data_IF_551020477588
#
_entry.id   IF_551020477588
#
_cell.length_a   1.000
_cell.length_b   1.000
_cell.length_c   1.000
_cell.angle_alpha   90.00
_cell.angle_beta   90.00
_cell.angle_gamma   90.00
#
_symmetry.space_group_name_H-M   'P 1'
#
loop_
_entity.id
_entity.type
_entity.pdbx_description
1 polymer ?
#
# COMPACT_ATOMS: atom_id res chain seq x y z
N UNK A 1 -8.74 14.32 -19.22
CA UNK A 1 -7.59 13.20 -19.31
C UNK A 1 -7.71 12.32 -18.21
N UNK A 2 -7.47 11.32 -18.77
CA UNK A 2 -7.11 10.07 -18.06
C UNK A 2 -6.02 10.35 -17.10
N UNK A 3 -6.63 10.48 -15.96
CA UNK A 3 -5.07 9.85 -14.49
C UNK A 3 -4.39 8.43 -14.93
N UNK A 4 -3.20 8.24 -15.47
CA UNK A 4 -2.61 7.32 -15.84
C UNK A 4 -2.28 6.69 -14.14
N UNK A 5 -2.28 5.00 -14.53
CA UNK A 5 -2.16 4.32 -13.74
C UNK A 5 -0.90 4.35 -12.69
N UNK A 6 -0.73 4.81 -11.07
CA UNK A 6 0.31 5.42 -10.82
C UNK A 6 1.48 4.01 -10.20
N UNK A 7 2.38 4.65 -10.79
CA UNK A 7 3.49 3.72 -10.88
C UNK A 7 4.14 3.18 -9.62
N UNK A 8 3.37 3.40 -8.62
CA UNK A 8 3.26 2.80 -7.30
C UNK A 8 3.15 1.28 -6.91
N UNK A 9 4.47 0.61 -6.79
CA UNK A 9 4.10 -0.87 -6.36
C UNK A 9 3.58 -1.69 -5.81
N UNK A 10 2.55 -2.68 -6.32
CA UNK A 10 1.84 -3.03 -4.78
C UNK A 10 2.66 -3.83 -3.77
N UNK A 11 2.05 -3.46 -2.66
CA UNK A 11 2.31 -3.84 -1.01
C UNK A 11 3.12 -2.69 -0.68
N UNK A 12 4.32 -3.07 0.61
CA UNK A 12 4.86 -2.16 1.33
C UNK A 12 6.15 -1.68 0.33
N UNK A 13 6.32 -0.44 0.44
CA UNK A 13 7.55 0.08 -0.18
C UNK A 13 8.51 1.30 0.15
N UNK A 14 9.50 1.33 0.13
CA UNK A 14 10.26 2.45 0.47
C UNK A 14 10.35 3.46 -0.29
N UNK A 15 10.10 4.75 0.15
CA UNK A 15 10.54 5.98 -0.87
C UNK A 15 12.04 6.64 -0.78
N UNK A 16 12.53 6.18 -1.61
CA UNK A 16 13.75 6.72 -1.64
C UNK A 16 14.18 7.70 -2.63
N UNK A 17 15.12 8.91 -1.76
CA UNK A 17 15.41 10.21 -2.64
C UNK A 17 16.50 9.58 -3.53
N UNK A 18 16.50 10.00 -4.87
CA UNK A 18 17.34 10.09 -5.52
C UNK A 18 18.73 11.49 -5.62
N UNK A 19 18.50 12.37 -4.16
CA UNK A 19 19.79 12.67 -3.99
C UNK A 19 20.34 12.55 -2.60
N UNK A 20 20.04 11.71 -1.83
CA UNK A 20 21.12 11.50 -1.03
C UNK A 20 20.56 10.22 -0.49
N UNK A 21 20.01 9.01 -0.99
CA UNK A 21 19.82 7.36 -0.90
C UNK A 21 19.04 7.39 0.25
N UNK A 22 18.55 8.66 1.24
CA UNK A 22 17.42 8.33 2.18
C UNK A 22 16.25 8.06 1.84
N UNK A 23 15.68 7.39 3.07
CA UNK A 23 14.38 7.04 2.83
C UNK A 23 13.85 8.15 3.43
N UNK A 24 11.91 8.02 3.25
CA UNK A 24 10.81 8.49 3.96
C UNK A 24 10.88 8.14 5.01
N UNK A 25 10.66 8.85 6.46
CA UNK A 25 10.23 8.11 7.56
C UNK A 25 9.68 8.99 8.31
N UNK A 26 8.89 8.55 9.80
CA UNK A 26 8.49 9.15 10.26
C UNK A 26 9.23 9.61 11.48
N UNK A 27 9.02 10.98 11.67
CA UNK A 27 9.54 11.89 13.40
C UNK A 27 9.49 10.64 14.12
N UNK A 28 10.04 10.90 14.96
CA UNK A 28 9.57 9.87 16.59
C UNK A 28 8.56 8.92 16.69
N UNK A 29 8.56 7.92 15.51
CA UNK A 29 7.49 7.05 15.44
C UNK A 29 6.78 6.20 15.91
N UNK A 30 7.41 6.21 17.23
CA UNK A 30 6.32 5.48 18.57
C UNK A 30 5.61 6.14 19.12
N UNK A 31 5.79 7.63 19.08
CA UNK A 31 5.00 8.64 19.75
C UNK A 31 4.43 9.22 18.35
N UNK A 32 3.73 9.03 17.27
CA UNK A 32 3.23 9.91 16.02
C UNK A 32 1.99 9.20 16.26
N UNK A 33 1.53 10.48 15.80
CA UNK A 33 0.09 10.64 15.66
C UNK A 33 -0.75 11.30 14.53
N UNK A 34 -1.79 12.33 14.28
CA UNK A 34 -1.69 13.09 13.87
C UNK A 34 -1.32 14.30 13.69
N UNK A 35 -0.31 14.83 12.63
CA UNK A 35 0.57 16.24 12.72
C UNK A 35 2.47 15.77 12.79
N UNK A 36 2.05 13.94 12.60
CA UNK A 36 3.53 13.50 13.06
C UNK A 36 4.35 14.12 11.92
N UNK A 37 5.54 14.12 11.85
CA UNK A 37 6.74 14.64 11.20
C UNK A 37 7.04 13.78 10.26
N UNK A 38 6.94 14.07 8.78
CA UNK A 38 8.15 13.38 7.14
C UNK A 38 9.29 13.38 7.19
N UNK A 39 10.36 12.98 7.34
CA UNK A 39 11.62 13.72 7.42
C UNK A 39 12.22 12.48 6.56
N UNK A 40 13.65 12.35 5.92
CA UNK A 40 14.52 11.70 5.58
C UNK A 40 15.70 11.13 6.51
N UNK A 41 16.01 10.06 6.26
CA UNK A 41 16.53 9.09 7.48
C UNK A 41 17.25 7.93 6.42
N UNK A 42 18.64 7.15 7.19
CA UNK A 42 19.02 5.85 6.60
C UNK A 42 17.91 4.38 6.90
N UNK A 43 18.19 4.05 5.58
CA UNK A 43 17.18 2.76 5.66
C UNK A 43 17.08 1.53 6.59
N UNK A 44 16.29 1.46 7.59
CA UNK A 44 16.40 0.28 8.05
C UNK A 44 16.35 -1.27 7.55
N UNK A 45 16.38 -2.21 7.88
CA UNK A 45 16.94 -3.18 7.75
C UNK A 45 15.74 -4.22 8.36
N UNK A 46 15.01 -3.92 9.80
CA UNK A 46 14.66 -4.67 10.22
C UNK A 46 13.17 -4.10 11.11
N UNK A 47 11.96 -4.58 11.00
CA UNK A 47 11.19 -4.39 12.30
C UNK A 47 11.74 -4.29 13.52
N UNK A 48 11.25 -3.59 14.34
CA UNK A 48 9.88 -2.65 14.29
C UNK A 48 10.32 -1.13 13.34
N UNK A 49 12.20 -0.65 13.52
CA UNK A 49 12.73 0.22 13.05
C UNK A 49 12.68 0.61 11.71
N UNK A 50 12.35 -0.42 10.44
CA UNK A 50 12.18 -0.36 9.16
C UNK A 50 10.80 0.07 9.13
N UNK A 51 9.74 -0.10 10.34
CA UNK A 51 8.66 -0.29 9.70
C UNK A 51 7.44 1.07 9.56
N UNK A 52 8.12 2.17 10.29
CA UNK A 52 8.05 3.57 10.24
C UNK A 52 8.21 4.54 8.74
N UNK A 53 9.36 3.42 7.95
CA UNK A 53 10.07 3.86 6.93
C UNK A 53 9.16 3.15 5.48
N UNK A 54 8.45 2.34 5.64
CA UNK A 54 7.37 1.78 4.94
C UNK A 54 5.84 2.55 4.53
N UNK A 55 5.30 2.39 3.27
CA UNK A 55 4.64 3.19 2.75
C UNK A 55 3.81 2.08 1.80
N UNK A 56 2.53 2.12 2.17
CA UNK A 56 1.77 1.10 0.82
C UNK A 56 1.00 2.04 0.25
N UNK A 57 0.35 2.20 -1.00
CA UNK A 57 -0.33 2.98 -2.01
C UNK A 57 -1.86 2.38 -2.43
N UNK A 58 -3.15 2.80 -1.84
CA UNK A 58 -4.11 2.40 -2.37
C UNK A 58 -5.01 3.66 -2.36
N UNK A 59 -5.82 4.08 -4.01
CA UNK A 59 -6.33 4.64 -4.12
C UNK A 59 -6.17 6.19 -4.17
N UNK A 60 -5.00 6.52 -4.37
CA UNK A 60 -4.19 7.81 -3.70
C UNK A 60 -3.81 7.71 -2.45
N UNK A 61 -4.19 6.83 -1.96
CA UNK A 61 -3.22 7.13 -0.10
C UNK A 61 -1.94 6.86 -0.39
N UNK A 62 -1.19 7.24 0.71
CA UNK A 62 0.08 6.65 1.28
C UNK A 62 -0.34 6.38 2.56
N UNK A 63 -0.50 5.17 2.82
CA UNK A 63 -0.47 4.92 4.26
C UNK A 63 0.84 4.33 4.63
N UNK A 64 1.37 4.73 6.09
CA UNK A 64 2.71 4.67 7.12
C UNK A 64 2.19 2.76 7.14
N UNK A 65 2.60 2.20 7.30
CA UNK A 65 2.86 0.55 7.99
C UNK A 65 3.21 0.68 9.48
N UNK A 66 3.78 1.24 10.27
CA UNK A 66 3.96 1.53 12.23
C UNK A 66 2.49 2.31 12.46
N UNK A 67 2.26 3.05 11.36
CA UNK A 67 1.15 4.03 12.56
C UNK A 67 0.02 3.64 11.96
N UNK A 68 -0.59 3.38 10.65
CA UNK A 68 -1.53 3.09 9.88
C UNK A 68 -2.50 4.37 9.15
N UNK A 69 -1.39 5.70 9.65
CA UNK A 69 -1.61 7.15 9.03
C UNK A 69 -0.94 7.12 8.02
N UNK A 70 -2.29 8.08 7.11
CA UNK A 70 -1.84 8.63 6.19
C UNK A 70 -1.08 9.51 5.69
N UNK A 71 0.01 9.90 4.63
CA UNK A 71 0.22 11.51 4.15
C UNK A 71 -0.73 12.23 4.15
N UNK A 72 -0.37 13.59 4.82
CA UNK A 72 -1.35 14.09 4.46
C UNK A 72 -0.64 15.90 4.28
N UNK A 73 -1.41 16.55 3.12
CA UNK A 73 -0.83 18.41 2.86
C UNK A 73 -0.81 19.04 3.60
N UNK A 74 -0.13 19.68 4.99
CA UNK A 74 -0.76 20.69 5.62
C UNK A 74 0.37 21.87 5.73
N UNK A 75 -0.26 22.78 6.39
CA UNK A 75 0.52 23.97 6.15
C UNK A 75 1.62 23.86 7.02
N UNK A 76 2.79 24.43 7.33
CA UNK A 76 3.78 24.21 8.38
C UNK A 76 3.32 25.45 9.48
N UNK A 77 3.45 24.78 10.57
CA UNK A 77 3.03 25.58 11.76
C UNK A 77 4.10 26.73 12.33
N UNK A 78 5.34 26.73 11.75
CA UNK A 78 6.20 27.52 11.91
C UNK A 78 6.10 28.85 11.26
N UNK A 79 6.26 30.10 12.44
CA UNK A 79 6.30 31.60 12.70
C UNK A 79 6.66 31.88 10.95
N UNK A 80 7.08 31.53 10.29
CA UNK A 80 7.85 32.11 8.64
C UNK A 80 6.82 31.24 7.90
N UNK A 81 6.60 30.05 8.34
CA UNK A 81 5.36 29.42 6.96
C UNK A 81 3.87 29.88 6.73
N UNK A 82 3.48 30.53 8.07
CA UNK A 82 2.49 31.96 7.71
C UNK A 82 2.33 32.45 7.40
N UNK A 83 3.84 33.17 6.95
CA UNK A 83 3.97 34.13 5.89
C UNK A 83 4.43 33.96 4.07
N UNK A 84 5.10 32.67 4.25
CA UNK A 84 5.41 31.89 2.58
C UNK A 84 4.58 30.99 1.98
N UNK A 85 3.68 30.45 2.72
CA UNK A 85 2.98 29.27 2.42
C UNK A 85 3.25 27.91 2.35
N UNK A 86 4.13 28.20 2.70
CA UNK A 86 5.21 26.56 2.81
C UNK A 86 3.96 25.39 3.51
N UNK A 87 3.87 24.84 2.25
CA UNK A 87 3.04 23.31 2.90
C UNK A 87 3.74 22.14 3.09
N UNK A 88 3.98 21.36 4.39
CA UNK A 88 5.05 19.90 4.42
C UNK A 88 4.37 18.69 4.41
N UNK A 89 5.23 17.73 4.39
CA UNK A 89 4.37 16.42 4.93
C UNK A 89 3.85 15.96 6.08
N UNK A 90 3.15 15.58 6.38
CA UNK A 90 2.56 15.14 7.68
C UNK A 90 2.00 13.43 7.93
N UNK A 91 1.65 12.98 8.76
CA UNK A 91 0.87 12.26 9.03
C UNK A 91 -0.46 12.40 9.47
N UNK A 92 -1.82 12.29 9.31
CA UNK A 92 -3.24 12.57 9.61
C UNK A 92 -4.13 11.11 9.76
N UNK A 93 -5.15 10.76 10.23
CA UNK A 93 -5.98 10.45 9.59
C UNK A 93 -6.75 9.90 8.21
N UNK A 94 -6.87 9.30 7.68
CA UNK A 94 -7.51 9.08 6.44
C UNK A 94 -9.06 10.02 6.60
N UNK A 95 -8.77 10.69 5.97
CA UNK A 95 -10.25 11.85 5.36
C UNK A 95 -11.13 10.83 4.14
N UNK A 96 -12.43 11.02 3.89
CA UNK A 96 -13.29 10.09 3.07
C UNK A 96 -12.97 11.14 1.81
N UNK A 97 -13.30 10.51 0.35
CA UNK A 97 -12.55 10.76 -0.86
C UNK A 97 -12.82 12.00 -1.30
N UNK A 98 -14.47 12.74 -0.65
CA UNK A 98 -14.51 13.82 -1.55
C UNK A 98 -13.54 15.42 -0.68
N UNK A 99 -13.00 14.74 0.54
CA UNK A 99 -12.38 15.75 1.57
C UNK A 99 -10.88 15.39 1.17
N UNK A 100 -10.31 14.72 0.82
CA UNK A 100 -9.06 13.71 0.90
C UNK A 100 -8.66 14.27 0.11
N UNK A 101 -8.88 15.56 -0.76
CA UNK A 101 -7.59 16.27 -1.59
C UNK A 101 -5.95 16.39 -1.65
N UNK A 102 -5.87 16.23 -0.09
CA UNK A 102 -4.62 16.94 0.21
C UNK A 102 -4.21 15.34 0.86
N UNK A 103 -4.45 14.17 0.96
CA UNK A 103 -4.22 13.31 1.06
C UNK A 103 -4.16 12.18 -0.37
N UNK A 104 -4.06 13.04 -1.64
CA UNK A 104 -3.64 11.85 -2.31
C UNK A 104 -2.72 12.45 -3.41
N UNK A 105 -2.57 11.10 -3.47
CA UNK A 105 -0.85 11.12 -4.45
C UNK A 105 -0.95 10.11 -5.66
N UNK A 106 0.40 10.45 -6.52
CA UNK A 106 0.92 9.31 -7.55
C UNK A 106 1.80 9.41 -7.77
N UNK A 107 2.81 8.46 -8.43
CA UNK A 107 4.01 8.58 -8.90
C UNK A 107 4.37 8.17 -10.16
N UNK A 108 5.27 8.99 -10.98
CA UNK A 108 5.56 9.12 -12.55
C UNK A 108 7.29 8.75 -12.40
N UNK A 109 7.06 6.83 -12.65
CA UNK A 109 8.74 6.31 -12.69
C UNK A 109 9.41 6.87 -13.86
N UNK A 110 9.15 6.96 -14.88
CA UNK A 110 9.67 7.97 -15.73
C UNK A 110 10.69 8.79 -15.44
N UNK A 111 10.03 9.70 -14.34
CA UNK A 111 10.62 10.89 -14.05
C UNK A 111 11.36 10.94 -12.72
N UNK A 112 10.47 9.88 -12.07
CA UNK A 112 10.93 9.77 -10.17
C UNK A 112 9.84 11.43 -9.30
N UNK A 113 8.90 11.51 -10.64
CA UNK A 113 8.27 12.50 -9.80
C UNK A 113 6.73 11.83 -8.33
N UNK A 114 6.95 12.17 -7.00
CA UNK A 114 6.02 12.13 -6.54
C UNK A 114 5.17 13.19 -6.55
N UNK A 115 3.82 13.19 -6.78
CA UNK A 115 2.80 14.43 -7.07
C UNK A 115 1.43 14.47 -6.43
N UNK A 116 0.73 15.26 -5.76
CA UNK A 116 -0.52 15.70 -5.26
C UNK A 116 -1.34 15.69 -6.66
N UNK A 117 -2.28 14.43 -6.62
CA UNK A 117 -3.41 14.11 -7.63
C UNK A 117 -4.19 15.61 -7.60
N UNK A 118 -4.64 16.16 -7.03
CA UNK A 118 -5.33 17.80 -6.62
C UNK A 118 -4.44 18.66 -7.41
N UNK A 119 -3.00 18.46 -7.99
CA UNK A 119 -2.42 19.38 -8.47
C UNK A 119 -1.00 18.58 -8.78
N UNK A 120 -0.60 18.15 -10.25
CA UNK A 120 0.06 17.72 -10.32
C UNK A 120 1.88 18.56 -10.86
N UNK A 121 1.51 19.74 -10.60
CA UNK A 121 2.77 20.59 -10.19
C UNK A 121 2.86 20.86 -8.87
N UNK A 122 2.79 20.33 -7.79
CA UNK A 122 3.18 19.79 -6.29
C UNK A 122 3.32 18.71 -6.25
N UNK A 123 4.93 18.89 -5.80
CA UNK A 123 5.35 17.75 -5.69
C UNK A 123 6.12 17.42 -4.60
N UNK A 124 6.90 15.96 -4.13
CA UNK A 124 7.79 16.28 -3.10
C UNK A 124 9.27 16.61 -2.95
N UNK A 125 9.40 17.63 -2.19
CA UNK A 125 10.83 18.22 -2.35
C UNK A 125 11.40 18.10 -0.79
N UNK A 126 12.53 17.57 -0.69
CA UNK A 126 13.56 17.39 0.52
C UNK A 126 13.92 19.02 0.91
N UNK A 127 12.90 19.80 1.44
CA UNK A 127 13.41 21.05 2.21
C UNK A 127 14.68 21.59 2.01
N UNK A 128 15.29 22.70 1.24
CA UNK A 128 16.79 23.45 0.99
C UNK A 128 17.40 22.49 0.26
N UNK A 129 17.11 21.29 -0.36
CA UNK A 129 17.76 19.97 -0.39
C UNK A 129 18.97 19.86 0.73
N UNK A 130 18.21 19.52 1.64
CA UNK A 130 19.02 18.63 3.20
C UNK A 130 19.26 17.60 2.62
N UNK A 131 20.47 17.65 2.65
CA UNK A 131 21.23 15.64 2.52
C UNK A 131 21.57 15.38 3.68
N UNK A 132 21.58 15.41 5.04
CA UNK A 132 21.34 15.04 5.91
C UNK A 132 20.19 14.15 6.40
N UNK A 133 20.45 13.29 7.39
CA UNK A 133 18.99 12.64 8.30
C UNK A 133 18.44 13.51 8.83
N UNK A 134 17.61 13.42 8.83
CA UNK A 134 16.28 14.46 9.61
C UNK A 134 15.86 15.66 8.59
N UNK A 135 16.60 15.51 7.45
CA UNK A 135 15.97 16.70 6.37
C UNK A 135 14.50 16.82 6.28
N UNK A 136 13.26 17.83 6.56
CA UNK A 136 12.00 17.92 6.32
C UNK A 136 11.31 17.34 5.32
N UNK A 137 10.86 16.48 4.61
CA UNK A 137 10.15 16.46 3.71
C UNK A 137 9.18 17.02 3.53
N UNK A 138 8.39 18.12 2.12
CA UNK A 138 7.51 18.71 2.18
C UNK A 138 6.78 18.51 0.51
N UNK A 139 5.99 19.52 0.40
CA UNK A 139 5.53 19.63 -1.36
C UNK A 139 5.57 21.17 -1.88
N UNK A 140 6.41 20.79 -2.61
CA UNK A 140 6.43 22.00 -3.27
C UNK A 140 6.61 21.89 -5.00
N UNK A 141 6.78 23.12 -5.59
CA UNK A 141 6.18 23.41 -7.12
C UNK A 141 7.32 22.57 -8.18
N UNK A 142 6.70 21.43 -8.50
CA UNK A 142 7.09 20.94 -9.71
C UNK A 142 8.52 21.88 -10.50
N UNK A 143 9.82 21.52 -10.32
CA UNK A 143 10.98 21.90 -11.17
C UNK A 143 10.89 21.24 -12.62
N UNK A 144 11.60 22.19 -13.45
CA UNK A 144 11.46 21.69 -14.47
C UNK A 144 12.78 20.32 -15.27
N UNK A 145 12.39 19.47 -15.55
CA UNK A 145 13.12 18.97 -15.83
C UNK A 145 14.29 19.06 -17.17
N UNK A 146 15.45 19.05 -16.34
CA UNK A 146 16.65 19.10 -17.36
C UNK A 146 17.52 17.93 -17.98
N UNK A 147 17.89 17.58 -19.04
CA UNK A 147 18.36 16.66 -19.47
C UNK A 147 19.91 17.06 -18.86
N UNK A 148 20.21 18.00 -19.00
CA UNK A 148 22.15 18.03 -18.21
C UNK A 148 21.54 17.37 -16.82
N UNK A 149 22.55 16.15 -16.42
CA UNK A 149 22.02 15.46 -15.37
C UNK A 149 23.04 16.19 -14.07
N UNK A 150 23.70 17.00 -14.30
CA UNK A 150 24.37 18.05 -13.48
C UNK A 150 23.51 19.44 -12.68
N UNK A 151 22.24 19.67 -13.09
CA UNK A 151 21.51 20.51 -12.99
C UNK A 151 19.75 19.69 -12.81
N UNK A 152 19.54 18.34 -12.80
CA UNK A 152 18.56 17.67 -12.63
C UNK A 152 18.14 18.23 -10.65
N UNK A 153 17.02 18.95 -10.42
CA UNK A 153 16.95 19.11 -8.89
C UNK A 153 16.45 17.26 -7.77
N UNK A 154 17.17 17.17 -7.95
CA UNK A 154 17.24 15.48 -7.25
C UNK A 154 16.63 14.82 -6.24
N UNK A 155 16.30 16.57 -5.00
CA UNK A 155 16.04 16.76 -3.99
C UNK A 155 14.22 16.78 -4.28
N UNK A 156 13.52 16.37 -5.15
CA UNK A 156 12.40 16.41 -6.27
C UNK A 156 12.24 14.83 -6.32
N UNK A 157 13.36 14.05 -6.93
CA UNK A 157 13.13 12.89 -7.73
C UNK A 157 13.47 11.94 -6.84
N UNK A 158 12.77 10.90 -6.88
CA UNK A 158 12.73 9.32 -6.44
C UNK A 158 12.34 8.13 -6.74
N UNK A 159 12.99 7.32 -5.99
CA UNK A 159 12.63 5.76 -6.73
C UNK A 159 11.58 5.17 -5.29
N UNK A 160 10.96 4.53 -5.72
CA UNK A 160 10.12 3.65 -5.07
C UNK A 160 10.73 2.09 -5.20
N UNK A 161 11.09 1.47 -4.03
CA UNK A 161 11.80 0.02 -4.00
C UNK A 161 10.75 -0.66 -3.02
N UNK A 162 10.06 -1.99 -3.35
CA UNK A 162 9.75 -3.19 -2.70
C UNK A 162 10.43 -3.25 -1.38
N UNK A 163 9.86 -2.80 -0.25
CA UNK A 163 10.42 -3.50 1.36
C UNK A 163 10.66 -4.79 0.93
N UNK A 164 11.84 -5.19 0.77
CA UNK A 164 12.34 -6.23 0.85
C UNK A 164 11.30 -7.31 1.29
N UNK A 165 10.94 -9.07 1.22
CA UNK A 165 9.75 -10.26 2.07
C UNK A 165 11.20 -10.92 3.15
N UNK A 166 11.96 -9.58 3.70
CA UNK A 166 13.15 -10.13 3.85
C UNK A 166 13.81 -11.37 3.09
N UNK A 167 14.97 -12.97 3.43
CA UNK A 167 15.68 -13.68 2.98
C UNK A 167 15.31 -15.00 3.81
N UNK A 168 15.28 -16.34 3.62
CA UNK A 168 15.22 -17.63 4.14
C UNK A 168 15.65 -18.53 4.04
N UNK A 169 16.49 -19.91 4.53
CA UNK A 169 16.79 -20.64 4.21
C UNK A 169 15.94 -21.95 4.08
N UNK A 170 15.99 -22.34 3.32
CA UNK A 170 14.62 -24.00 2.62
C UNK A 170 14.56 -24.66 3.73
N UNK A 171 15.34 -25.30 4.93
CA UNK A 171 15.37 -25.92 6.07
C UNK A 171 14.62 -25.87 7.29
N UNK A 172 13.48 -25.47 7.19
CA UNK A 172 12.82 -25.66 8.74
C UNK A 172 10.94 -25.75 8.34
N UNK A 173 10.55 -27.04 9.44
CA UNK A 173 9.78 -28.03 8.81
C UNK A 173 8.83 -27.74 8.74
N UNK A 174 7.53 -26.37 9.12
CA UNK A 174 6.12 -25.97 9.12
C UNK A 174 6.10 -25.08 7.86
N UNK A 175 5.29 -25.90 7.05
CA UNK A 175 4.56 -25.26 5.79
C UNK A 175 3.10 -24.14 5.63
N UNK A 176 2.52 -24.07 7.41
CA UNK A 176 1.44 -23.13 7.71
C UNK A 176 1.94 -22.03 8.53
N UNK A 177 2.94 -21.92 9.28
CA UNK A 177 3.56 -20.60 9.47
C UNK A 177 4.25 -19.88 7.80
N UNK A 178 5.32 -20.52 7.35
CA UNK A 178 5.75 -20.11 6.14
C UNK A 178 4.84 -18.76 5.13
N UNK A 179 3.62 -19.71 4.94
CA UNK A 179 2.90 -19.01 4.17
C UNK A 179 2.32 -17.72 4.82
N UNK A 180 1.65 -18.37 6.02
CA UNK A 180 1.25 -16.90 7.10
C UNK A 180 2.34 -15.72 6.56
N UNK A 181 3.29 -15.58 7.19
CA UNK A 181 4.82 -15.07 7.09
C UNK A 181 4.57 -13.73 5.85
N UNK A 182 4.20 -14.72 4.53
CA UNK A 182 4.10 -14.03 3.19
C UNK A 182 3.29 -12.86 3.18
N UNK A 183 1.83 -13.60 3.72
CA UNK A 183 1.17 -12.58 3.55
C UNK A 183 1.14 -11.60 4.44
N UNK A 184 1.97 -11.78 5.71
CA UNK A 184 2.31 -10.41 6.58
C UNK A 184 2.97 -9.40 6.13
N UNK A 185 3.92 -10.16 5.12
CA UNK A 185 4.45 -9.27 4.18
C UNK A 185 4.13 -8.05 3.33
N UNK A 186 3.01 -8.66 2.80
CA UNK A 186 1.94 -7.83 2.21
C UNK A 186 0.80 -6.74 2.83
N UNK A 187 0.70 -7.69 3.93
CA UNK A 187 -0.34 -6.94 4.62
C UNK A 187 -0.51 -6.13 5.68
N UNK A 188 1.31 -6.15 6.08
CA UNK A 188 1.66 -5.83 7.08
C UNK A 188 1.39 -6.66 8.61
N UNK A 189 1.43 -5.49 10.34
CA UNK A 189 1.15 -6.11 11.33
C UNK A 189 -0.64 -5.79 12.15
N UNK A 190 -1.16 -6.16 10.80
CA UNK A 190 -2.40 -6.95 11.98
C UNK A 190 -2.07 -7.78 12.86
N UNK A 191 -2.71 -7.82 14.36
CA UNK A 191 -1.82 -8.27 15.62
C UNK A 191 -1.34 -9.58 15.48
N UNK A 192 -0.41 -9.98 15.06
CA UNK A 192 0.46 -11.02 15.92
C UNK A 192 0.89 -12.44 15.00
N UNK A 193 2.16 -12.57 14.85
CA UNK A 193 3.05 -13.61 14.45
C UNK A 193 3.59 -13.80 13.06
N UNK A 194 5.15 -13.66 12.43
CA UNK A 194 5.49 -14.42 11.57
C UNK A 194 5.55 -16.23 11.56
N UNK A 195 6.10 -16.97 10.90
CA UNK A 195 7.63 -16.75 9.96
C UNK A 195 7.61 -17.62 8.70
N UNK A 196 8.39 -17.11 7.89
CA UNK A 196 9.11 -17.79 6.50
C UNK A 196 8.49 -18.04 5.33
N UNK A 197 8.14 -16.68 4.58
CA UNK A 197 8.86 -16.76 3.43
C UNK A 197 8.73 -17.20 1.63
N UNK A 198 9.67 -16.43 0.68
CA UNK A 198 9.32 -16.66 -0.79
C UNK A 198 8.51 -17.16 -1.36
N UNK A 199 7.48 -16.30 -1.71
CA UNK A 199 6.77 -15.93 -3.03
C UNK A 199 6.27 -14.96 -3.16
N UNK A 200 6.14 -14.28 -4.08
CA UNK A 200 5.10 -13.12 -4.54
C UNK A 200 3.94 -14.07 -4.49
N UNK A 201 2.46 -13.61 -4.57
CA UNK A 201 1.30 -14.27 -4.29
C UNK A 201 0.91 -15.02 -5.68
N UNK A 202 1.88 -16.03 -5.55
CA UNK A 202 1.08 -17.50 -6.87
C UNK A 202 0.19 -17.90 -6.04
N UNK A 203 -0.51 -18.00 -7.57
CA UNK A 203 -2.38 -18.54 -8.01
C UNK A 203 -2.49 -19.60 -6.80
N UNK A 204 -1.46 -20.42 -6.84
CA UNK A 204 -1.70 -21.41 -5.81
C UNK A 204 -1.61 -21.14 -3.69
N UNK A 205 -0.80 -19.87 -3.74
CA UNK A 205 -0.95 -19.86 -2.32
C UNK A 205 -2.49 -18.80 -2.32
N UNK A 206 -3.30 -18.44 -3.31
CA UNK A 206 -4.55 -18.52 -3.04
C UNK A 206 -5.49 -19.29 -3.44
N UNK A 207 -5.23 -19.86 -4.23
CA UNK A 207 -5.82 -21.77 -4.21
C UNK A 207 -5.71 -22.57 -3.48
N UNK A 208 -5.07 -22.39 -2.44
CA UNK A 208 -5.02 -23.17 -1.43
C UNK A 208 -5.59 -22.32 -0.04
N UNK A 209 -5.80 -21.20 -0.43
CA UNK A 209 -6.77 -20.38 0.79
C UNK A 209 -8.20 -20.51 0.48
N UNK A 210 -8.04 -20.47 -0.81
CA UNK A 210 -10.08 -21.30 -1.42
C UNK A 210 -10.15 -22.75 -1.24
N UNK A 211 -9.36 -23.94 -1.17
CA UNK A 211 -9.98 -25.17 -0.79
C UNK A 211 -9.94 -25.22 0.61
N UNK A 212 -9.04 -24.20 1.60
CA UNK A 212 -9.28 -24.69 2.98
C UNK A 212 -10.39 -24.00 3.69
N UNK A 213 -11.09 -23.06 3.01
CA UNK A 213 -12.42 -21.76 2.98
C UNK A 213 -13.75 -22.87 2.39
N UNK A 214 -13.72 -23.34 1.06
CA UNK A 214 -14.72 -23.53 0.46
C UNK A 214 -14.83 -25.02 0.67
N UNK A 215 -13.43 -25.94 0.60
CA UNK A 215 -13.68 -27.15 0.71
C UNK A 215 -13.25 -27.98 2.05
N UNK A 216 -12.38 -27.53 2.76
CA UNK A 216 -12.47 -28.11 4.11
C UNK A 216 -13.13 -27.72 5.27
N UNK A 217 -13.62 -26.77 5.00
CA UNK A 217 -14.33 -25.81 6.02
C UNK A 217 -13.55 -25.49 7.70
N UNK A 218 -12.41 -25.19 7.37
CA UNK A 218 -11.88 -25.09 8.52
C UNK A 218 -12.23 -23.95 9.48
N UNK A 219 -13.08 -24.39 10.66
CA UNK A 219 -13.78 -23.62 11.90
C UNK A 219 -12.83 -21.90 12.45
N UNK A 220 -11.86 -21.96 12.39
CA UNK A 220 -10.84 -20.53 12.59
C UNK A 220 -9.58 -20.43 11.50
N UNK A 221 -9.98 -19.90 10.66
CA UNK A 221 -9.20 -18.98 9.58
C UNK A 221 -8.98 -17.55 9.75
N UNK A 222 -7.59 -17.28 9.49
CA UNK A 222 -7.63 -15.37 9.62
C UNK A 222 -8.33 -15.06 8.56
N UNK A 223 -8.27 -13.20 8.84
CA UNK A 223 -8.95 -12.76 7.98
C UNK A 223 -8.51 -12.66 6.52
N UNK A 224 -7.19 -12.63 6.78
CA UNK A 224 -6.12 -12.57 5.31
C UNK A 224 -6.67 -14.00 4.18
N UNK A 225 -6.40 -14.98 5.01
CA UNK A 225 -7.01 -16.20 4.16
C UNK A 225 -8.51 -16.68 3.62
N UNK A 226 -9.32 -15.91 4.30
CA UNK A 226 -10.76 -15.78 3.82
C UNK A 226 -10.62 -14.34 2.79
N UNK A 227 -10.14 -13.15 2.94
CA UNK A 227 -9.55 -12.67 2.05
C UNK A 227 -9.26 -13.10 0.71
N UNK A 228 -8.15 -13.66 0.66
CA UNK A 228 -7.57 -14.35 -0.38
C UNK A 228 -8.63 -15.33 -0.87
N UNK A 229 -9.19 -16.26 -0.41
CA UNK A 229 -10.48 -17.13 -0.85
C UNK A 229 -11.11 -16.54 -1.55
N UNK A 230 -11.73 -15.23 -1.16
CA UNK A 230 -12.53 -14.53 -1.93
C UNK A 230 -12.30 -13.91 -3.26
N UNK A 231 -10.63 -13.76 -3.10
CA UNK A 231 -10.11 -13.12 -4.47
C UNK A 231 -9.84 -14.00 -5.19
N UNK A 232 -9.52 -15.21 -4.98
CA UNK A 232 -9.12 -16.09 -5.86
C UNK A 232 -10.58 -16.83 -6.62
N UNK A 233 -11.30 -16.73 -5.89
CA UNK A 233 -12.81 -17.26 -6.36
C UNK A 233 -13.31 -16.22 -7.41
N UNK A 234 -13.17 -14.71 -6.88
CA UNK A 234 -13.72 -13.72 -8.03
C UNK A 234 -12.67 -13.71 -9.04
N UNK A 235 -11.42 -14.01 -8.56
CA UNK A 235 -10.41 -14.08 -10.45
C UNK A 235 -10.86 -15.35 -11.58
N UNK A 236 -11.26 -16.41 -10.56
CA UNK A 236 -11.69 -17.91 -11.60
C UNK A 236 -12.89 -17.75 -12.19
N UNK A 237 -13.65 -17.02 -11.39
CA UNK A 237 -15.42 -17.03 -12.05
C UNK A 237 -15.39 -15.90 -13.20
N UNK A 238 -14.07 -14.80 -12.99
CA UNK A 238 -14.32 -14.06 -14.08
C UNK A 238 -13.47 -14.99 -15.15
N UNK A 239 -12.08 -15.31 -14.82
CA UNK A 239 -11.48 -16.31 -16.26
C UNK A 239 -12.13 -17.70 -16.44
N UNK A 240 -13.26 -18.10 -16.09
CA UNK A 240 -14.17 -19.21 -16.50
C UNK A 240 -14.96 -18.53 -17.67
N UNK A 241 -15.30 -17.18 -17.45
CA UNK A 241 -16.81 -16.52 -18.52
C UNK A 241 -15.61 -16.17 -18.88
N UNK A 242 -14.38 -15.30 -19.45
CA UNK A 242 -13.80 -15.30 -20.71
C UNK A 242 -13.81 -16.38 -21.36
N UNK A 243 -12.96 -17.12 -20.72
CA UNK A 243 -13.33 -18.71 -21.81
C UNK A 243 -14.34 -18.69 -22.32
N UNK A 244 -15.44 -18.77 -21.80
CA UNK A 244 -17.10 -19.02 -22.36
C UNK A 244 -17.55 -17.98 -23.22
N UNK A 245 -17.00 -17.09 -23.10
CA UNK A 245 -17.44 -15.70 -24.16
C UNK A 245 -16.90 -14.97 -25.09
N UNK A 246 -14.98 -15.42 -25.00
CA UNK A 246 -14.26 -14.75 -25.86
C UNK A 246 -14.23 -13.41 -26.23
N UNK A 247 -14.47 -12.46 -24.88
CA UNK A 247 -14.41 -10.93 -25.46
C UNK A 247 -12.81 -10.38 -24.72
N UNK A 248 -12.90 -9.41 -25.37
CA UNK A 248 -11.17 -8.41 -24.80
C UNK A 248 -11.37 -8.15 -23.83
N UNK A 249 -10.03 -8.28 -23.10
CA UNK A 249 -10.11 -7.99 -21.46
C UNK A 249 -10.11 -6.34 -21.61
N UNK A 250 -10.95 -6.15 -21.52
CA UNK A 250 -10.44 -4.12 -20.87
C UNK A 250 -10.16 -4.39 -19.39
N UNK A 251 -9.02 -4.02 -19.26
CA UNK A 251 -7.83 -4.41 -17.94
C UNK A 251 -8.28 -3.28 -16.98
N UNK A 252 -8.55 -2.04 -17.12
CA UNK A 252 -9.49 -1.11 -16.15
C UNK A 252 -10.65 -1.53 -15.19
N UNK A 253 -11.45 -1.74 -16.55
CA UNK A 253 -12.50 -2.20 -16.35
C UNK A 253 -13.00 -3.29 -15.38
N UNK A 254 -12.01 -4.82 -15.70
CA UNK A 254 -11.86 -6.23 -15.41
C UNK A 254 -11.05 -5.85 -13.87
N UNK A 255 -10.41 -4.75 -13.64
CA UNK A 255 -9.83 -4.53 -12.02
C UNK A 255 -10.64 -4.38 -10.73
N UNK A 256 -11.92 -3.10 -11.59
CA UNK A 256 -13.05 -3.07 -11.05
C UNK A 256 -14.09 -4.05 -10.90
N UNK A 257 -13.98 -4.42 -11.68
CA UNK A 257 -15.46 -5.78 -11.37
C UNK A 257 -14.85 -7.02 -10.54
N UNK A 258 -13.37 -7.56 -10.73
CA UNK A 258 -13.00 -8.19 -9.90
C UNK A 258 -12.48 -8.00 -8.42
N UNK A 259 -12.89 -6.47 -8.34
CA UNK A 259 -12.42 -5.74 -6.94
C UNK A 259 -13.75 -6.07 -6.36
N UNK A 260 -15.04 -5.79 -6.99
CA UNK A 260 -16.73 -5.66 -6.73
C UNK A 260 -17.00 -7.29 -6.39
N UNK A 261 -16.51 -7.94 -7.27
CA UNK A 261 -16.62 -9.58 -7.23
C UNK A 261 -16.34 -10.14 -5.48
N UNK A 262 -14.68 -9.82 -5.39
CA UNK A 262 -13.86 -9.92 -4.23
C UNK A 262 -14.75 -9.20 -2.79
N UNK A 263 -14.62 -8.53 -2.78
CA UNK A 263 -15.33 -7.86 -1.69
C UNK A 263 -16.87 -8.09 -1.39
N UNK A 264 -17.95 -8.87 -2.00
CA UNK A 264 -19.22 -9.33 -2.23
C UNK A 264 -19.15 -10.58 -1.99
N UNK A 265 -18.49 -11.47 -2.09
CA UNK A 265 -17.57 -12.50 -1.90
C UNK A 265 -17.29 -13.02 -0.80
N UNK A 266 -16.95 -11.84 0.06
CA UNK A 266 -16.20 -11.92 1.19
C UNK A 266 -16.91 -11.25 2.17
N UNK A 267 -17.62 -10.64 1.75
CA UNK A 267 -19.01 -10.33 2.60
C UNK A 267 -20.13 -11.39 2.61
N UNK A 268 -20.22 -12.30 1.86
CA UNK A 268 -21.04 -13.91 2.17
C UNK A 268 -19.95 -14.42 3.37
N UNK A 269 -19.28 -14.55 2.35
CA UNK A 269 -18.36 -15.30 3.86
C UNK A 269 -17.84 -15.04 5.17
N UNK A 270 -17.86 -13.42 5.39
CA UNK A 270 -18.21 -12.85 6.72
C UNK A 270 -19.49 -13.42 7.43
N UNK A 271 -20.45 -13.23 6.48
CA UNK A 271 -21.81 -13.49 7.06
C UNK A 271 -22.29 -14.96 7.63
N UNK A 272 -21.88 -15.46 6.33
CA UNK A 272 -22.21 -17.48 6.99
C UNK A 272 -20.77 -17.74 7.65
N UNK A 273 -19.73 -17.68 8.42
CA UNK A 273 -18.82 -17.47 8.90
C UNK A 273 -18.47 -17.18 10.36
N UNK A 274 -19.49 -16.20 10.79
CA UNK A 274 -19.67 -15.60 11.93
C UNK A 274 -18.62 -15.13 12.71
N UNK A 275 -17.48 -14.32 11.91
CA UNK A 275 -16.17 -13.61 12.07
C UNK A 275 -16.57 -12.48 13.02
N UNK A 276 -17.31 -12.47 13.39
CA UNK A 276 -18.23 -11.51 15.03
C UNK A 276 -17.55 -12.11 15.90
N UNK A 277 -16.42 -10.81 16.59
CA UNK A 277 -15.80 -11.78 18.09
C UNK A 277 -17.15 -11.28 19.41
N UNK A 278 -17.68 -12.32 19.88
CA UNK A 278 -18.67 -11.77 20.81
C UNK A 278 -18.68 -10.39 21.60
N UNK A 279 -17.63 -9.81 21.37
CA UNK A 279 -17.32 -8.52 22.47
C UNK A 279 -17.04 -7.48 21.59
N UNK A 280 -17.37 -7.41 20.25
CA UNK A 280 -17.14 -6.50 18.95
C UNK A 280 -18.61 -5.62 19.04
N UNK A 281 -18.59 -4.38 19.26
CA UNK A 281 -19.32 -3.50 19.18
C UNK A 281 -19.90 -3.16 17.48
N UNK A 282 -20.58 -2.77 17.42
CA UNK A 282 -21.44 -2.37 15.88
C UNK A 282 -19.78 -1.68 14.95
N UNK A 283 -19.49 -1.09 15.39
CA UNK A 283 -18.19 -0.03 15.07
C UNK A 283 -17.40 -0.44 14.21
N UNK A 284 -16.66 -1.59 15.72
CA UNK A 284 -15.42 -2.59 15.32
C UNK A 284 -16.13 -3.72 14.06
N UNK A 285 -17.19 -4.07 14.52
CA UNK A 285 -17.82 -5.29 13.27
C UNK A 285 -18.09 -4.44 11.83
N UNK A 286 -18.09 -2.81 11.84
CA UNK A 286 -18.06 -2.43 10.34
C UNK A 286 -16.77 -2.38 9.54
N UNK A 287 -15.70 -1.69 10.86
CA UNK A 287 -14.36 -1.73 10.39
C UNK A 287 -13.82 -2.87 9.98
N UNK A 288 -13.85 -4.02 11.01
CA UNK A 288 -13.24 -5.29 10.10
C UNK A 288 -14.08 -5.87 8.61
N UNK A 289 -15.53 -5.46 8.78
CA UNK A 289 -16.15 -5.94 7.76
C UNK A 289 -15.08 -4.89 5.80
N UNK A 290 -15.22 -3.95 6.27
CA UNK A 290 -14.54 -3.05 5.70
C UNK A 290 -13.15 -3.13 5.45
N UNK A 291 -12.87 -3.79 5.87
CA UNK A 291 -10.98 -3.49 5.93
C UNK A 291 -11.01 -5.39 4.92
N UNK A 292 -12.09 -6.91 5.35
CA UNK A 292 -11.83 -7.82 4.43
C UNK A 292 -12.35 -7.64 3.30
N UNK A 293 -13.45 -6.35 3.14
CA UNK A 293 -13.58 -6.23 1.81
C UNK A 293 -12.28 -5.41 1.04
N UNK A 294 -12.12 -4.79 1.61
CA UNK A 294 -10.72 -3.95 0.64
C UNK A 294 -9.88 -4.93 0.30
N UNK A 295 -9.29 -5.74 1.51
CA UNK A 295 -8.34 -6.93 1.26
C UNK A 295 -8.91 -8.06 0.18
N UNK A 296 -9.70 -8.44 0.13
CA UNK A 296 -10.40 -9.08 -1.30
C UNK A 296 -10.05 -8.37 -2.67
N UNK A 297 -10.66 -7.19 -2.47
CA UNK A 297 -10.93 -6.27 -3.67
C UNK A 297 -9.08 -6.08 -4.22
N UNK A 298 -8.40 -6.09 -3.16
CA UNK A 298 -6.97 -5.86 -3.68
C UNK A 298 -6.03 -6.50 -3.98
N UNK A 299 -6.59 -8.07 -3.12
CA UNK A 299 -5.43 -9.06 -3.65
C UNK A 299 -6.40 -10.16 -5.53
N UNK A 300 -7.74 -9.58 -5.27
CA UNK A 300 -7.77 -10.21 -6.68
C UNK A 300 -7.86 -9.22 -7.83
N UNK A 301 -7.42 -7.73 -7.57
CA UNK A 301 -6.45 -6.85 -8.93
C UNK A 301 -5.31 -7.73 -8.77
N UNK A 302 -4.57 -7.92 -7.93
CA UNK A 302 -3.16 -8.20 -7.71
C UNK A 302 -2.79 -9.67 -8.64
N UNK A 303 -3.66 -10.45 -8.32
CA UNK A 303 -3.65 -11.67 -8.73
C UNK A 303 -4.31 -11.68 -10.40
N UNK A 304 -5.09 -10.73 -10.53
CA UNK A 304 -5.32 -10.85 -12.55
C UNK A 304 -4.19 -9.77 -12.64
N UNK A 305 -3.26 -9.37 -12.52
CA UNK A 305 -2.36 -8.14 -13.01
C UNK A 305 -1.16 -9.42 -12.56
N UNK A 306 -0.85 -10.03 -11.50
CA UNK A 306 -0.17 -10.96 -11.95
C UNK A 306 -0.06 -12.23 -13.15
N UNK A 307 -0.95 -12.36 -13.65
CA UNK A 307 -1.65 -13.15 -14.43
C UNK A 307 -1.94 -12.45 -16.03
N UNK A 308 -2.31 -11.58 -15.84
CA UNK A 308 -2.80 -10.32 -17.19
C UNK A 308 -2.03 -9.41 -17.43
N UNK A 309 -0.67 -8.89 -16.31
CA UNK A 309 -0.32 -7.54 -16.68
C UNK A 309 0.77 -7.32 -17.51
N UNK A 310 1.16 -8.46 -18.48
CA UNK A 310 1.70 -8.15 -19.65
C UNK A 310 1.68 -8.47 -21.08
N UNK A 311 1.36 -7.02 -21.99
CA UNK A 311 1.77 -6.64 -22.69
C UNK A 311 1.99 -5.30 -23.12
#
# INVERSE_FOLDING_TARGET
>A
MTAGESAFPIGYFFIISKLNNLVIDVENPTEAGPGARIIMKERQAKSPERDSQLWIHQNGFLTNKMTGLVLDINRSPSFMAIFNGENHLYLDQMKEEDTAHDQRFAFEEETGFIYSLHNENIVFDIRKAEVAEGGRVIVYKRKGISEDSSKKPLHQYWSVELGDPPKIDEDDEEEDESKRARLRSWFGNWSGWDKRKNGMLVEHDLEEAHEKVYTEKKASLSHELLAGAAAFAAVHAWEKRQEEAGEEVHHSMTKKLLASLAAAEMVKLYEERGIEEEDDDEEKKIEKKNILQRMSASAAQNLFEAKHGRV
#
